data_IF_404942961834
#
_entry.id   IF_404942961834
#
_cell.length_a   1.000
_cell.length_b   1.000
_cell.length_c   1.000
_cell.angle_alpha   90.00
_cell.angle_beta   90.00
_cell.angle_gamma   90.00
#
_symmetry.space_group_name_H-M   'P 1'
#
loop_
_entity.id
_entity.type
_entity.pdbx_description
1 polymer ?
#
# COMPACT_ATOMS: atom_id res chain seq x y z
N UNK A 1 -23.03 -19.46 21.84
CA UNK A 1 -23.00 -18.66 20.41
C UNK A 1 -21.83 -18.20 20.36
N UNK A 2 -20.62 -18.97 19.97
CA UNK A 2 -19.29 -18.24 19.90
C UNK A 2 -18.79 -19.09 19.13
N UNK A 3 -18.37 -21.16 19.22
CA UNK A 3 -18.31 -21.86 18.43
C UNK A 3 -18.35 -22.25 16.70
N UNK A 4 -19.38 -21.71 16.82
CA UNK A 4 -19.88 -22.14 15.29
C UNK A 4 -19.55 -21.34 14.06
N UNK A 5 -18.23 -20.26 14.24
CA UNK A 5 -17.54 -19.72 13.50
C UNK A 5 -16.13 -20.56 13.05
N UNK A 6 -15.78 -21.00 12.92
CA UNK A 6 -14.04 -21.94 13.23
C UNK A 6 -14.19 -23.11 12.77
N UNK A 7 -16.11 -24.01 11.76
CA UNK A 7 -15.46 -24.47 10.88
C UNK A 7 -16.56 -24.81 9.60
N UNK A 8 -16.44 -23.89 9.16
CA UNK A 8 -16.43 -23.23 8.02
C UNK A 8 -15.28 -22.39 7.29
N UNK A 9 -13.93 -23.12 7.25
CA UNK A 9 -13.20 -23.21 6.60
C UNK A 9 -13.55 -24.46 5.50
N UNK A 10 -13.51 -24.29 4.27
CA UNK A 10 -13.76 -25.38 3.21
C UNK A 10 -15.60 -25.16 2.75
N UNK A 11 -15.76 -24.14 1.48
CA UNK A 11 -16.65 -24.30 0.14
C UNK A 11 -17.14 -23.08 -0.07
N UNK A 12 -16.51 -22.78 -1.26
CA UNK A 12 -17.55 -22.04 -2.15
C UNK A 12 -18.14 -20.96 -1.91
N UNK A 13 -16.86 -20.04 -2.50
CA UNK A 13 -17.60 -18.70 -3.26
C UNK A 13 -19.28 -17.88 -2.90
N UNK A 14 -19.01 -17.22 -1.70
CA UNK A 14 -19.92 -16.63 -1.23
C UNK A 14 -18.96 -15.17 -0.47
N UNK A 15 -18.24 -13.84 -1.91
CA UNK A 15 -18.45 -12.91 -1.89
C UNK A 15 -18.70 -12.00 -1.34
N UNK A 16 -19.38 -12.22 0.12
CA UNK A 16 -20.73 -11.23 0.50
C UNK A 16 -20.30 -9.74 0.33
N UNK A 17 -21.49 -8.90 0.05
CA UNK A 17 -20.81 -7.51 -0.38
C UNK A 17 -20.17 -6.62 0.87
N UNK A 18 -20.62 -7.15 2.32
CA UNK A 18 -19.71 -6.41 2.90
C UNK A 18 -18.11 -7.13 3.20
N UNK A 19 -17.55 -8.06 2.98
CA UNK A 19 -16.23 -9.04 3.25
C UNK A 19 -15.51 -7.94 1.87
N UNK A 20 -16.27 -7.67 0.51
CA UNK A 20 -16.02 -7.01 -0.22
C UNK A 20 -15.44 -5.23 -0.17
N UNK A 21 -16.44 -4.69 0.56
CA UNK A 21 -16.04 -3.42 1.50
C UNK A 21 -15.30 -3.33 2.34
N UNK A 22 -14.90 -3.93 3.32
CA UNK A 22 -14.00 -4.36 4.11
C UNK A 22 -12.59 -4.67 3.96
N UNK A 23 -12.80 -6.10 2.81
CA UNK A 23 -10.86 -5.30 1.78
C UNK A 23 -10.77 -4.30 0.98
N UNK A 24 -11.75 -3.80 0.32
CA UNK A 24 -11.45 -2.44 -0.79
C UNK A 24 -11.19 -1.04 1.00
N UNK A 25 -11.97 -1.34 1.98
CA UNK A 25 -11.60 -0.20 3.24
C UNK A 25 -10.20 -0.51 3.63
N UNK A 26 -9.83 -1.89 4.01
CA UNK A 26 -8.08 -2.08 4.04
C UNK A 26 -6.98 -2.10 2.85
N UNK A 27 -7.65 -2.30 2.20
CA UNK A 27 -6.35 -1.78 0.47
C UNK A 27 -6.68 -0.31 0.59
N UNK A 28 -7.64 0.36 0.65
CA UNK A 28 -7.70 1.91 1.11
C UNK A 28 -6.50 2.86 2.30
N UNK A 29 -6.94 1.70 2.98
CA UNK A 29 -6.11 2.00 4.30
C UNK A 29 -4.34 1.55 4.70
N UNK A 30 -4.40 0.75 3.56
CA UNK A 30 -3.00 0.61 3.34
C UNK A 30 -2.13 1.11 2.12
N UNK A 31 -2.97 1.40 1.79
CA UNK A 31 -2.44 2.87 0.14
C UNK A 31 -1.77 4.55 0.99
N UNK A 32 -3.37 4.69 1.57
CA UNK A 32 -3.04 5.77 2.48
C UNK A 32 -1.64 5.82 3.30
N UNK A 33 -1.53 4.79 4.07
CA UNK A 33 -0.34 4.58 5.08
C UNK A 33 0.64 4.48 4.00
N UNK A 34 0.66 3.76 2.85
CA UNK A 34 2.06 3.73 1.89
C UNK A 34 2.09 5.39 1.27
N UNK A 35 0.98 6.23 1.61
CA UNK A 35 0.72 7.10 0.78
C UNK A 35 1.90 8.26 1.26
N UNK A 36 1.08 8.50 3.25
CA UNK A 36 2.00 8.64 4.23
C UNK A 36 3.11 8.88 4.71
N UNK A 37 3.75 7.72 4.43
CA UNK A 37 5.12 7.37 4.78
C UNK A 37 5.93 7.85 3.59
N UNK A 38 5.53 7.59 2.44
CA UNK A 38 6.20 8.10 1.05
C UNK A 38 6.01 9.95 1.33
N UNK A 39 5.07 10.71 1.42
CA UNK A 39 4.74 11.83 1.64
C UNK A 39 6.31 12.54 2.68
N UNK A 40 6.33 11.68 3.83
CA UNK A 40 7.35 12.09 4.90
C UNK A 40 8.65 11.71 4.36
N UNK A 41 9.52 10.97 3.53
CA UNK A 41 10.08 9.93 3.34
C UNK A 41 10.43 11.29 1.91
N UNK A 42 9.61 11.11 1.17
CA UNK A 42 9.85 11.93 -0.40
C UNK A 42 9.58 13.91 -0.35
N UNK A 43 10.62 14.71 -0.78
CA UNK A 43 10.31 15.54 -0.81
C UNK A 43 9.37 16.52 -2.03
N UNK A 44 8.46 17.47 -1.98
CA UNK A 44 7.59 17.84 -3.20
C UNK A 44 8.16 17.38 -4.46
N UNK A 45 9.16 17.94 -4.58
CA UNK A 45 10.37 17.53 -6.26
C UNK A 45 10.41 16.15 -6.38
N UNK A 46 10.52 15.18 -5.53
CA UNK A 46 11.12 13.80 -5.46
C UNK A 46 9.36 13.35 -6.16
N UNK A 47 8.53 13.53 -5.09
CA UNK A 47 7.28 12.93 -6.08
C UNK A 47 6.89 13.30 -7.38
N UNK A 48 7.03 14.71 -7.70
CA UNK A 48 6.75 15.10 -9.19
C UNK A 48 7.91 14.09 -10.48
N UNK A 49 9.21 14.07 -10.00
CA UNK A 49 9.61 13.57 -10.66
C UNK A 49 9.19 11.96 -10.69
N UNK A 50 8.81 11.22 -9.39
CA UNK A 50 8.31 10.07 -10.04
C UNK A 50 7.11 9.90 -10.73
N UNK A 51 6.34 10.77 -10.31
CA UNK A 51 5.22 11.03 -11.63
C UNK A 51 5.43 11.60 -12.78
N UNK A 52 6.12 12.49 -12.72
CA UNK A 52 6.40 12.71 -14.55
C UNK A 52 7.08 10.86 -14.97
N UNK A 53 7.98 10.34 -14.02
CA UNK A 53 8.23 9.04 -14.17
C UNK A 53 7.54 8.29 -14.62
N UNK A 54 6.75 8.15 -14.07
CA UNK A 54 5.49 6.93 -14.04
C UNK A 54 4.20 6.87 -15.13
N UNK A 55 4.27 8.88 -15.61
CA UNK A 55 3.37 8.28 -16.83
C UNK A 55 4.33 7.59 -18.23
N UNK A 56 5.40 7.85 -18.61
CA UNK A 56 6.28 7.44 -19.62
C UNK A 56 6.65 6.11 -19.07
N UNK A 57 7.26 5.56 -17.68
CA UNK A 57 7.92 4.35 -17.42
C UNK A 57 7.04 3.64 -15.73
N UNK A 58 5.86 3.41 -15.71
CA UNK A 58 4.94 3.06 -14.59
C UNK A 58 6.17 1.86 -14.09
N UNK A 59 6.42 0.74 -14.31
CA UNK A 59 7.33 -0.01 -13.77
C UNK A 59 8.76 0.68 -13.12
N UNK A 60 9.30 1.88 -13.94
CA UNK A 60 10.23 1.80 -13.25
C UNK A 60 10.21 2.87 -11.54
N UNK A 61 9.08 3.96 -11.80
CA UNK A 61 8.20 4.38 -10.85
C UNK A 61 8.00 3.19 -9.78
N UNK A 62 7.45 1.82 -9.47
CA UNK A 62 7.26 1.41 -8.66
C UNK A 62 8.88 0.42 -8.11
N UNK A 63 9.77 0.61 -9.13
CA UNK A 63 10.51 -0.10 -8.87
C UNK A 63 11.50 1.02 -7.21
N UNK A 64 11.29 2.69 -8.11
CA UNK A 64 11.96 3.34 -7.43
C UNK A 64 11.23 3.69 -5.65
N UNK A 65 9.91 3.45 -5.97
CA UNK A 65 8.96 3.34 -4.87
C UNK A 65 9.38 2.16 -3.55
N UNK A 66 9.60 0.82 -4.11
CA UNK A 66 9.77 -0.26 -3.42
C UNK A 66 11.23 0.00 -2.99
N UNK A 67 12.17 0.59 -3.55
CA UNK A 67 13.55 0.79 -3.28
C UNK A 67 13.13 1.69 -1.32
N UNK A 68 12.89 2.61 -1.99
CA UNK A 68 12.33 3.79 -1.04
C UNK A 68 11.37 3.20 0.26
N UNK A 69 10.34 2.45 -0.18
CA UNK A 69 9.90 1.89 1.12
C UNK A 69 10.64 0.76 1.65
N UNK A 70 11.36 -0.23 1.54
CA UNK A 70 12.12 -0.86 2.21
C UNK A 70 13.55 0.03 2.51
N UNK A 71 14.03 0.54 1.83
CA UNK A 71 14.95 1.53 2.66
C UNK A 71 14.73 2.82 3.77
N UNK A 72 13.69 2.96 3.77
CA UNK A 72 12.79 3.74 4.54
C UNK A 72 12.17 2.61 6.03
N UNK A 73 11.84 1.36 5.61
CA UNK A 73 11.72 0.75 6.89
C UNK A 73 12.94 0.04 7.76
N UNK A 74 14.08 0.19 6.88
CA UNK A 74 15.55 -0.08 7.21
C UNK A 74 16.41 0.90 8.17
N UNK A 75 15.53 2.35 8.02
CA UNK A 75 16.23 3.61 8.80
C UNK A 75 17.33 4.00 7.89
N UNK A 76 17.75 3.45 6.78
CA UNK A 76 18.59 3.47 5.88
C UNK A 76 18.36 5.17 5.40
N UNK A 77 16.62 5.28 4.86
CA UNK A 77 16.33 6.62 4.35
C UNK A 77 16.18 7.51 5.64
N UNK A 78 16.34 8.57 6.25
CA UNK A 78 16.07 9.37 7.38
C UNK A 78 15.56 10.72 6.29
N UNK A 79 14.16 11.29 6.23
CA UNK A 79 13.59 12.66 5.77
C UNK A 79 14.65 13.22 5.44
N UNK A 80 14.84 13.36 4.44
CA UNK A 80 15.45 14.73 4.26
C UNK A 80 14.67 16.11 4.02
N UNK A 81 14.67 16.62 5.53
CA UNK A 81 14.27 18.02 5.92
C UNK A 81 14.56 18.63 5.27
#
# INVERSE_FOLDING_TARGET
MQELMAQRGMIGSRESPEQNKAQDDAKREAEEQRQLMLTQILTSDARARLARIALVKPEKARGVEDVILRAAKMGQIVEKG
#
